data_IF_386727355329
#
_entry.id   IF_386727355329
#
_cell.length_a   1.000
_cell.length_b   1.000
_cell.length_c   1.000
_cell.angle_alpha   90.00
_cell.angle_beta   90.00
_cell.angle_gamma   90.00
#
_symmetry.space_group_name_H-M   'P 1'
#
loop_
_entity.id
_entity.type
_entity.pdbx_description
1 polymer ?
#
# COMPACT_ATOMS: atom_id res chain seq x y z
N UNK A 1 -6.21 -19.92 1.50
CA UNK A 1 -5.53 -18.83 2.28
C UNK A 1 -5.94 -18.50 3.18
N UNK A 2 -6.39 -17.99 4.23
CA UNK A 2 -6.72 -18.01 5.92
C UNK A 2 -6.04 -19.18 6.61
N UNK A 3 -7.12 -20.39 6.57
CA UNK A 3 -6.55 -21.92 7.14
C UNK A 3 -5.26 -22.36 6.94
N UNK A 4 -4.75 -21.98 5.91
CA UNK A 4 -3.39 -22.42 5.35
C UNK A 4 -2.29 -21.54 5.54
N UNK A 5 -2.60 -20.10 6.02
CA UNK A 5 -1.54 -19.31 6.70
C UNK A 5 -1.35 -19.16 7.96
N UNK A 6 -2.83 -19.66 9.05
CA UNK A 6 -2.68 -19.91 10.11
C UNK A 6 -1.81 -21.35 10.17
N UNK A 7 -2.02 -22.27 9.69
CA UNK A 7 -0.90 -23.66 9.98
C UNK A 7 0.06 -23.59 9.07
N UNK A 8 0.78 -22.58 8.44
CA UNK A 8 2.19 -21.94 7.95
C UNK A 8 2.59 -21.10 9.45
N UNK A 9 1.60 -20.58 10.10
CA UNK A 9 2.15 -19.67 11.49
C UNK A 9 2.70 -20.67 12.50
N UNK A 10 1.81 -21.62 13.05
CA UNK A 10 1.83 -22.69 13.57
C UNK A 10 3.13 -23.77 13.50
N UNK A 11 3.15 -24.32 11.88
CA UNK A 11 4.45 -25.02 11.53
C UNK A 11 5.80 -24.25 11.61
N UNK A 12 5.43 -22.86 11.44
CA UNK A 12 6.61 -21.84 11.46
C UNK A 12 7.08 -21.38 13.03
N UNK A 13 6.08 -21.10 14.09
CA UNK A 13 6.27 -21.35 15.67
C UNK A 13 6.96 -22.41 16.34
N UNK A 14 6.62 -23.58 15.41
CA UNK A 14 6.98 -24.77 16.18
C UNK A 14 8.44 -25.17 15.90
N UNK A 15 9.02 -24.31 14.68
CA UNK A 15 10.58 -23.85 14.52
C UNK A 15 11.27 -22.69 14.95
N UNK A 16 10.43 -22.00 15.92
CA UNK A 16 11.36 -20.82 16.90
C UNK A 16 11.01 -19.32 15.74
N UNK A 17 10.59 -19.39 14.36
CA UNK A 17 10.94 -18.45 13.39
C UNK A 17 9.73 -18.17 13.40
N UNK A 18 9.62 -16.83 12.54
CA UNK A 18 8.88 -16.19 12.03
C UNK A 18 8.34 -16.46 10.98
N UNK A 19 6.47 -16.42 10.40
CA UNK A 19 5.94 -17.28 9.59
C UNK A 19 6.79 -16.03 8.38
N UNK A 20 7.02 -16.72 7.08
CA UNK A 20 7.35 -16.32 5.81
C UNK A 20 6.40 -14.75 5.41
N UNK A 21 6.56 -13.71 5.13
CA UNK A 21 5.89 -12.74 4.32
C UNK A 21 5.17 -13.91 3.10
N UNK A 22 3.67 -12.77 2.87
CA UNK A 22 2.86 -13.23 1.65
C UNK A 22 3.17 -13.27 0.28
N UNK A 23 3.29 -14.43 -0.53
CA UNK A 23 3.67 -14.40 -1.97
C UNK A 23 2.71 -13.49 -2.46
N UNK A 24 2.89 -13.42 -3.99
CA UNK A 24 1.88 -12.81 -4.88
C UNK A 24 0.34 -13.41 -5.23
N UNK A 25 0.44 -14.88 -4.96
CA UNK A 25 -0.84 -15.48 -4.88
C UNK A 25 -1.54 -15.76 -3.40
N UNK A 26 -1.18 -15.47 -2.44
CA UNK A 26 -1.50 -15.15 -1.63
C UNK A 26 -2.10 -13.51 -0.94
N UNK A 27 -1.07 -12.74 -1.45
CA UNK A 27 -1.70 -11.45 -1.44
C UNK A 27 -2.87 -10.98 -2.59
N UNK A 28 -3.00 -11.70 -3.89
CA UNK A 28 -4.21 -11.68 -4.44
C UNK A 28 -5.56 -12.63 -3.53
N UNK A 29 -5.63 -13.63 -3.18
CA UNK A 29 -6.38 -13.88 -2.10
C UNK A 29 -6.65 -13.41 -0.92
N UNK A 30 -5.89 -12.71 -0.01
CA UNK A 30 -6.08 -11.68 0.71
C UNK A 30 -6.91 -10.04 0.43
N UNK A 31 -6.75 -9.77 -0.97
CA UNK A 31 -7.48 -8.86 -1.39
C UNK A 31 -8.75 -9.03 -1.69
N UNK A 32 -9.34 -10.12 -2.43
CA UNK A 32 -10.44 -10.99 -2.46
C UNK A 32 -10.86 -10.95 -0.91
N UNK A 33 -10.64 -11.58 0.11
CA UNK A 33 -11.15 -11.28 1.19
C UNK A 33 -11.57 -10.17 1.60
N UNK A 34 -10.58 -8.79 1.62
CA UNK A 34 -10.74 -7.53 2.18
C UNK A 34 -11.44 -6.68 1.25
N UNK A 35 -12.39 -7.43 -0.26
CA UNK A 35 -13.45 -6.78 -0.75
C UNK A 35 -14.26 -7.16 -0.41
N UNK A 36 -14.94 -8.85 0.07
CA UNK A 36 -15.44 -9.26 1.03
C UNK A 36 -15.06 -10.31 2.20
N UNK A 37 -15.22 -9.10 3.16
CA UNK A 37 -14.48 -10.05 4.75
C UNK A 37 -15.55 -10.88 4.68
N UNK A 38 -14.90 -12.24 5.44
CA UNK A 38 -16.12 -13.30 6.45
C UNK A 38 -16.06 -12.46 8.21
N UNK A 39 -17.33 -12.02 8.48
CA UNK A 39 -17.78 -11.75 9.60
C UNK A 39 -16.39 -12.15 10.94
N UNK A 40 -15.84 -11.71 11.58
CA UNK A 40 -14.69 -11.75 12.79
C UNK A 40 -13.25 -11.83 12.17
N UNK A 41 -13.15 -11.72 11.04
CA UNK A 41 -11.80 -11.63 10.12
C UNK A 41 -11.34 -10.36 10.01
N UNK A 42 -11.55 -9.50 10.19
CA UNK A 42 -12.02 -8.00 9.60
C UNK A 42 -10.47 -7.47 10.06
N UNK A 43 -10.28 -7.45 11.10
CA UNK A 43 -9.13 -6.72 11.55
C UNK A 43 -7.92 -7.66 11.22
N UNK A 44 -7.89 -8.82 11.13
CA UNK A 44 -6.88 -10.09 10.85
C UNK A 44 -6.59 -9.74 9.78
N UNK A 45 -7.35 -9.65 8.49
CA UNK A 45 -6.82 -9.90 7.07
C UNK A 45 -6.49 -7.90 6.66
N UNK A 46 -6.67 -7.08 7.46
CA UNK A 46 -6.16 -5.87 7.69
C UNK A 46 -4.60 -6.00 7.88
N UNK A 47 -4.54 -6.45 9.40
CA UNK A 47 -3.07 -6.78 9.94
C UNK A 47 -2.39 -7.22 8.73
N UNK A 48 -2.75 -8.49 8.02
CA UNK A 48 -2.05 -9.00 7.27
C UNK A 48 -1.81 -8.44 5.79
N UNK A 49 -2.36 -7.86 5.59
CA UNK A 49 -2.59 -6.31 4.05
C UNK A 49 -1.09 -5.06 4.50
N UNK A 50 -1.25 -4.90 6.02
CA UNK A 50 -0.57 -3.88 6.43
C UNK A 50 1.10 -4.46 6.70
N UNK A 51 0.76 -5.66 7.28
CA UNK A 51 2.55 -6.03 8.03
C UNK A 51 3.22 -7.26 7.28
N UNK A 52 2.33 -8.03 6.18
CA UNK A 52 2.32 -9.48 5.97
C UNK A 52 2.82 -9.48 4.42
N UNK A 53 2.44 -8.10 3.44
CA UNK A 53 3.15 -8.24 2.48
C UNK A 53 4.62 -7.24 1.61
N UNK A 54 5.79 -8.28 1.50
CA UNK A 54 6.88 -7.40 1.07
C UNK A 54 6.72 -5.60 0.58
N UNK A 55 7.98 -4.82 0.86
CA UNK A 55 7.27 -3.49 0.46
C UNK A 55 8.57 -3.79 -0.85
N UNK A 56 8.75 -2.81 -2.15
CA UNK A 56 9.72 -2.84 -2.74
C UNK A 56 8.76 -2.86 -4.33
N UNK A 57 9.88 -3.78 -4.88
CA UNK A 57 9.36 -4.49 -6.53
C UNK A 57 9.35 -5.79 -6.32
N UNK A 58 8.92 -6.61 -5.46
CA UNK A 58 8.42 -7.87 -4.97
C UNK A 58 7.09 -8.15 -5.65
N UNK A 59 7.07 -9.26 -6.30
CA UNK A 59 5.34 -9.66 -6.69
C UNK A 59 4.32 -9.34 -5.72
N UNK A 60 4.06 -9.42 -4.70
CA UNK A 60 3.31 -9.43 -4.00
C UNK A 60 3.00 -7.59 -3.54
N UNK A 61 4.38 -6.84 -3.27
CA UNK A 61 4.09 -5.46 -3.45
C UNK A 61 3.48 -5.26 -4.69
N UNK A 62 3.71 -5.47 -5.78
CA UNK A 62 2.91 -5.03 -7.11
C UNK A 62 1.60 -4.96 -6.86
N UNK A 63 1.17 -6.26 -6.31
CA UNK A 63 -0.33 -6.55 -6.41
C UNK A 63 -1.08 -5.70 -5.28
N UNK A 64 -0.55 -5.26 -4.00
CA UNK A 64 -0.79 -4.79 -3.34
C UNK A 64 -1.12 -2.97 -3.72
N UNK A 65 0.15 -2.55 -3.89
CA UNK A 65 0.31 -1.64 -4.63
C UNK A 65 -0.55 -1.05 -5.83
N UNK A 66 -1.12 -2.12 -6.63
CA UNK A 66 -2.26 -1.88 -7.64
C UNK A 66 -3.28 -1.65 -6.68
N UNK A 67 -3.95 -2.58 -5.93
CA UNK A 67 -5.26 -2.74 -5.34
C UNK A 67 -5.49 -1.30 -4.28
N UNK A 68 -4.27 -1.00 -3.64
CA UNK A 68 -4.11 0.14 -2.61
C UNK A 68 -4.50 1.34 -3.69
N UNK A 69 -4.16 2.26 -4.88
CA UNK A 69 -4.10 2.85 -6.08
C UNK A 69 -5.77 2.50 -6.55
N UNK A 70 -6.36 1.66 -7.30
CA UNK A 70 -7.54 1.36 -7.20
C UNK A 70 -8.41 1.99 -6.37
N UNK A 71 -8.78 1.54 -4.76
CA UNK A 71 -8.88 1.88 -3.78
C UNK A 71 -8.93 3.35 -3.74
N UNK A 72 -7.52 4.13 -3.39
CA UNK A 72 -7.28 5.36 -3.68
C UNK A 72 -8.35 6.23 -4.61
N UNK A 73 -7.98 5.56 -6.18
CA UNK A 73 -8.88 6.74 -7.11
C UNK A 73 -10.70 6.53 -7.52
N UNK A 74 -10.96 5.35 -6.46
CA UNK A 74 -12.00 4.79 -6.71
C UNK A 74 -12.50 3.88 -7.78
N UNK A 75 -11.29 3.51 -8.11
CA UNK A 75 -12.11 2.41 -8.88
C UNK A 75 -12.27 1.10 -8.52
N UNK A 76 -11.76 0.87 -7.39
CA UNK A 76 -12.17 -0.46 -6.46
C UNK A 76 -12.48 0.03 -5.21
N UNK A 77 -13.51 -0.99 -4.56
CA UNK A 77 -14.22 -0.68 -3.51
C UNK A 77 -13.76 -1.75 -2.08
N UNK A 78 -13.67 -1.71 -0.75
CA UNK A 78 -13.51 -2.22 -0.27
C UNK A 78 -14.04 -1.69 1.02
N UNK A 79 -15.17 -2.74 1.91
CA UNK A 79 -15.60 -2.20 3.24
C UNK A 79 -14.79 -2.07 4.53
N UNK A 80 -13.20 -2.22 4.54
CA UNK A 80 -12.29 -2.12 5.12
C UNK A 80 -11.38 -1.50 5.06
N UNK A 81 -11.22 -1.31 4.03
CA UNK A 81 -9.91 -0.21 3.12
C UNK A 81 -10.72 1.39 2.51
N UNK A 82 -10.35 2.61 3.15
CA UNK A 82 -11.03 3.87 3.08
C UNK A 82 -10.09 4.16 1.94
N UNK A 83 -10.34 5.18 1.08
CA UNK A 83 -9.67 5.83 0.06
C UNK A 83 -8.28 6.52 0.62
N UNK A 84 -8.40 7.20 2.64
CA UNK A 84 -7.64 7.83 3.11
C UNK A 84 -6.70 6.82 3.39
N UNK A 85 -7.40 5.42 3.63
CA UNK A 85 -6.53 4.66 4.47
C UNK A 85 -5.69 3.70 3.67
N UNK A 86 -6.49 3.68 2.13
CA UNK A 86 -5.46 3.31 0.78
C UNK A 86 -4.28 4.30 0.54
N UNK A 87 -4.29 5.24 0.49
CA UNK A 87 -3.16 6.75 0.48
C UNK A 87 -2.30 6.49 1.48
N UNK A 88 -2.99 6.54 2.63
CA UNK A 88 -1.80 6.24 3.82
C UNK A 88 -0.91 4.58 3.43
N UNK A 89 -1.49 3.53 3.25
CA UNK A 89 -0.60 1.91 2.99
C UNK A 89 0.37 2.39 1.94
N UNK A 90 -0.22 3.18 1.04
CA UNK A 90 0.76 3.27 -0.63
C UNK A 90 1.60 4.37 0.57
N UNK A 91 1.60 4.85 0.94
CA UNK A 91 2.94 5.85 2.11
C UNK A 91 4.02 4.79 2.80
N UNK A 92 3.75 3.63 3.08
CA UNK A 92 4.45 2.63 3.87
C UNK A 92 4.95 1.37 2.94
N UNK A 93 5.25 1.98 1.74
CA UNK A 93 5.93 0.64 0.94
C UNK A 93 7.12 0.70 0.57
N UNK A 94 7.83 1.43 1.65
CA UNK A 94 9.21 2.15 0.94
C UNK A 94 9.52 2.67 -0.24
N UNK A 95 9.04 2.12 -0.83
CA UNK A 95 9.48 2.19 -2.81
C UNK A 95 8.95 1.72 -3.64
N UNK A 96 9.15 1.73 -5.17
CA UNK A 96 8.67 0.96 -6.27
C UNK A 96 7.27 1.12 -6.60
N UNK A 97 6.54 0.07 -6.56
CA UNK A 97 5.36 0.11 -6.96
C UNK A 97 4.27 1.04 -6.74
N UNK A 98 4.41 1.96 -5.11
CA UNK A 98 3.65 2.75 -4.89
C UNK A 98 3.77 3.89 -5.38
N UNK A 99 4.95 4.22 -5.99
CA UNK A 99 5.33 6.29 -5.85
C UNK A 99 4.59 6.43 -6.75
N UNK A 100 4.62 6.02 -8.10
CA UNK A 100 3.63 6.42 -9.48
C UNK A 100 1.85 6.59 -8.80
N UNK A 101 1.34 6.04 -8.60
CA UNK A 101 0.25 6.15 -7.59
C UNK A 101 0.22 7.29 -6.68
N UNK A 102 1.18 7.33 -6.02
CA UNK A 102 1.11 8.26 -4.86
C UNK A 102 1.43 9.74 -5.21
N UNK A 103 2.21 9.92 -6.32
CA UNK A 103 2.69 11.36 -7.39
C UNK A 103 1.48 11.68 -7.84
N UNK A 104 0.43 10.66 -8.68
CA UNK A 104 -0.93 11.02 -9.09
C UNK A 104 -1.74 11.20 -8.13
N UNK A 105 -1.78 11.13 -6.88
CA UNK A 105 -2.54 11.32 -5.75
C UNK A 105 -2.61 12.46 -5.50
N UNK A 106 -1.22 13.30 -5.92
CA UNK A 106 -1.18 14.99 -5.34
C UNK A 106 -2.36 15.73 -6.20
N UNK A 107 -2.83 15.00 -6.87
CA UNK A 107 -4.02 15.88 -7.92
C UNK A 107 -5.14 15.75 -7.04
N UNK A 108 -5.37 14.82 -5.75
CA UNK A 108 -6.76 14.84 -5.34
C UNK A 108 -6.34 15.55 -4.29
N UNK A 109 -7.27 16.62 -3.95
CA UNK A 109 -7.02 17.87 -3.04
C UNK A 109 -7.43 17.03 -1.50
N UNK A 110 -8.45 15.94 -1.81
CA UNK A 110 -8.57 15.15 -0.22
C UNK A 110 -7.91 14.25 0.30
N UNK A 111 -7.18 13.30 -0.77
CA UNK A 111 -6.15 12.55 -0.38
C UNK A 111 -4.56 13.28 -0.03
N UNK A 112 -3.98 14.58 -1.04
CA UNK A 112 -3.35 14.64 -1.23
C UNK A 112 -2.26 15.28 0.44
N UNK A 113 -3.17 15.26 1.17
CA UNK A 113 -2.05 16.05 2.29
C UNK A 113 -1.19 14.44 2.98
N UNK A 114 -2.23 13.62 2.89
CA UNK A 114 -1.90 12.29 3.25
C UNK A 114 -0.48 11.58 2.45
N UNK A 115 -1.16 11.75 1.19
CA UNK A 115 -0.07 11.49 -0.04
C UNK A 115 1.64 12.48 0.77
N UNK A 116 1.40 13.38 0.64
CA UNK A 116 2.29 14.36 1.00
C UNK A 116 3.15 14.01 2.11
N UNK A 117 2.49 13.48 3.30
CA UNK A 117 3.24 12.85 4.51
C UNK A 117 4.22 11.96 4.25
N UNK A 118 3.19 10.76 3.14
CA UNK A 118 4.17 9.87 2.91
C UNK A 118 5.32 9.92 1.70
N UNK A 119 5.27 10.73 0.85
CA UNK A 119 6.36 11.39 0.06
C UNK A 119 7.51 12.10 0.54
N UNK A 120 6.88 12.30 1.37
CA UNK A 120 8.37 13.31 2.03
C UNK A 120 8.68 12.46 3.13
N UNK A 121 8.53 11.41 3.57
CA UNK A 121 9.53 10.30 4.12
C UNK A 121 9.80 9.47 3.52
N UNK A 122 9.51 9.31 1.76
CA UNK A 122 10.27 8.30 1.01
C UNK A 122 11.35 8.33 0.67
N UNK A 123 12.28 7.88 0.61
CA UNK A 123 13.82 8.07 0.47
C UNK A 123 14.04 7.11 -0.97
N UNK A 124 13.28 6.38 -1.17
CA UNK A 124 13.50 5.83 -2.61
C UNK A 124 12.86 6.01 -3.73
N UNK A 125 12.66 7.87 -4.28
CA UNK A 125 12.15 8.80 -5.45
C UNK A 125 12.84 8.11 -6.45
N UNK A 126 14.35 8.24 -6.48
CA UNK A 126 15.29 8.12 -7.59
C UNK A 126 14.43 9.09 -8.51
N UNK A 127 14.38 8.64 -9.98
CA UNK A 127 14.15 9.56 -11.12
C UNK A 127 12.53 9.78 -11.03
N UNK A 128 11.87 9.51 -10.01
CA UNK A 128 10.40 9.77 -10.09
C UNK A 128 10.07 11.13 -8.77
N UNK A 129 11.63 11.28 -8.63
CA UNK A 129 11.98 12.87 -7.92
C UNK A 129 11.61 14.48 -9.11
N UNK A 130 11.72 13.87 -10.26
CA UNK A 130 11.59 14.39 -11.83
C UNK A 130 9.98 14.95 -11.74
N UNK A 131 9.14 13.44 -11.87
CA UNK A 131 8.10 13.76 -11.91
C UNK A 131 6.85 14.74 -10.82
N UNK A 132 7.86 14.63 -9.37
CA UNK A 132 6.92 15.61 -8.31
C UNK A 132 7.64 16.95 -8.56
N UNK A 133 8.67 17.43 -9.23
CA UNK A 133 9.45 18.39 -9.67
C UNK A 133 8.39 18.82 -10.79
N UNK A 134 8.14 18.59 -11.90
CA UNK A 134 7.38 18.91 -12.56
C UNK A 134 6.15 19.22 -12.79
N UNK A 135 5.40 18.63 -11.34
CA UNK A 135 4.17 18.80 -11.01
C UNK A 135 4.68 20.21 -9.93
N UNK A 136 5.13 20.41 -9.41
CA UNK A 136 5.74 21.70 -8.47
C UNK A 136 5.49 22.97 -9.36
N UNK A 137 6.06 22.32 -10.40
CA UNK A 137 6.61 23.93 -11.26
C UNK A 137 5.25 23.58 -12.16
N UNK A 138 4.54 23.01 -12.69
CA UNK A 138 2.94 23.05 -13.12
C UNK A 138 2.32 23.73 -12.15
N UNK A 139 2.20 24.26 -11.01
CA UNK A 139 1.29 25.25 -9.83
C UNK A 139 1.14 23.81 -8.82
N UNK A 140 1.06 22.48 -8.69
CA UNK A 140 0.80 21.95 -7.90
C UNK A 140 1.60 22.04 -5.94
N UNK A 141 0.74 22.61 -5.12
CA UNK A 141 1.26 23.34 -3.84
C UNK A 141 1.62 21.97 -2.98
N UNK A 142 0.73 20.61 -3.48
CA UNK A 142 1.41 19.49 -2.30
C UNK A 142 2.80 18.79 -3.12
N UNK A 143 2.51 18.90 -4.32
CA UNK A 143 4.23 18.88 -5.09
C UNK A 143 5.14 19.49 -4.56
N UNK A 144 5.02 21.03 -4.31
CA UNK A 144 5.86 21.74 -3.47
C UNK A 144 6.23 21.41 -2.30
N UNK A 145 5.28 21.00 -1.79
CA UNK A 145 5.63 20.25 -0.33
C UNK A 145 6.14 19.24 0.31
N UNK A 146 6.09 18.75 -1.15
CA UNK A 146 7.46 17.58 -1.10
C UNK A 146 8.57 17.99 -1.67
N UNK A 147 8.81 18.53 -1.93
CA UNK A 147 10.10 19.25 -2.31
C UNK A 147 10.71 20.09 -1.65
N UNK A 148 10.16 20.49 -0.34
CA UNK A 148 10.67 21.39 0.70
C UNK A 148 10.47 20.80 1.97
N UNK A 149 10.29 19.31 2.32
CA UNK A 149 9.97 18.96 3.25
C UNK A 149 11.98 17.86 3.46
#
# INVERSE_FOLDING_TARGET
MLQEYRKHVEERAALGIVPAPLDAQQTADLIELIKNPPAGEEEFIVDLLVNRVPPGVDDAAYIKAGFLAAVAKGEASSPLVSKEKAAELLGTMLGGYNIAPMIELLDDEALAPIVVKGLSNTLLMFDAFYDVEEKAKAGNEFAKQVIES
#
